data_IF_801630926923
#
_entry.id   IF_801630926923
#
_cell.length_a   1.000
_cell.length_b   1.000
_cell.length_c   1.000
_cell.angle_alpha   90.00
_cell.angle_beta   90.00
_cell.angle_gamma   90.00
#
_symmetry.space_group_name_H-M   'P 1'
#
loop_
_entity.id
_entity.type
_entity.pdbx_description
1 polymer ?
#
# COMPACT_ATOMS: atom_id res chain seq x y z
N UNK A 1 -6.67 -0.09 -17.87
CA UNK A 1 -7.60 -0.41 -16.74
C UNK A 1 -6.44 -0.65 -15.47
N UNK A 2 -7.57 0.34 -14.42
CA UNK A 2 -7.05 0.32 -13.34
C UNK A 2 -7.15 -0.69 -11.88
N UNK A 3 -6.42 -0.43 -11.01
CA UNK A 3 -6.78 -1.38 -9.49
C UNK A 3 -6.59 -0.03 -8.67
N UNK A 4 -7.53 -1.01 -7.95
CA UNK A 4 -7.61 0.11 -6.33
C UNK A 4 -7.71 -1.29 -5.70
N UNK A 5 -6.87 -1.24 -4.45
CA UNK A 5 -6.20 -2.00 -3.03
C UNK A 5 -6.73 -1.06 -2.10
N UNK A 6 -7.44 -1.82 -1.09
CA UNK A 6 -8.22 -1.20 0.07
C UNK A 6 -7.54 -2.06 1.45
N UNK A 7 -6.61 -1.54 2.15
CA UNK A 7 -6.42 -2.53 3.78
C UNK A 7 -7.04 -2.14 5.35
N UNK A 8 -7.89 -2.66 5.38
CA UNK A 8 -8.53 -2.44 6.38
C UNK A 8 -8.17 -2.88 7.44
N UNK A 9 -6.51 -3.27 7.39
CA UNK A 9 -6.10 -4.07 8.72
C UNK A 9 -6.00 -3.48 10.06
N UNK A 10 -6.08 -3.75 11.07
CA UNK A 10 -5.49 -2.93 12.43
C UNK A 10 -4.50 -3.18 12.65
N UNK A 11 -3.60 -4.42 12.01
CA UNK A 11 -2.48 -4.56 12.13
C UNK A 11 -1.68 -4.48 10.64
N UNK A 12 -1.56 -3.20 10.38
CA UNK A 12 -0.48 -3.10 8.82
C UNK A 12 0.91 -3.36 8.89
N UNK A 13 1.56 -4.34 8.89
CA UNK A 13 2.98 -4.68 8.47
C UNK A 13 3.69 -4.14 7.72
N UNK A 14 5.22 -4.39 7.49
CA UNK A 14 5.85 -4.17 6.11
C UNK A 14 5.32 -5.14 5.21
N UNK A 15 5.66 -6.31 6.05
CA UNK A 15 5.38 -7.30 5.01
C UNK A 15 4.17 -7.61 4.23
N UNK A 16 2.52 -6.88 4.67
CA UNK A 16 1.63 -7.06 3.93
C UNK A 16 1.67 -5.50 2.66
N UNK A 17 2.51 -4.67 3.10
CA UNK A 17 2.77 -3.98 2.22
C UNK A 17 3.57 -4.28 1.31
N UNK A 18 4.82 -5.29 1.20
CA UNK A 18 5.81 -5.82 0.53
C UNK A 18 4.65 -6.98 -0.73
N UNK A 19 3.70 -7.47 0.34
CA UNK A 19 2.47 -8.29 -0.85
C UNK A 19 1.24 -7.21 -1.47
N UNK A 20 1.29 -6.23 -1.11
CA UNK A 20 0.15 -5.17 -2.04
C UNK A 20 1.14 -4.72 -3.59
N UNK A 21 2.57 -4.58 -2.70
CA UNK A 21 3.24 -4.18 -4.13
C UNK A 21 3.53 -5.13 -5.26
N UNK A 22 3.45 -6.54 -4.78
CA UNK A 22 3.58 -7.37 -6.01
C UNK A 22 2.65 -7.94 -6.52
N UNK A 23 1.44 -7.45 -5.75
CA UNK A 23 0.29 -7.50 -6.57
C UNK A 23 -0.23 -6.34 -7.61
N UNK A 24 0.69 -5.50 -8.03
CA UNK A 24 1.12 -4.77 -9.31
C UNK A 24 1.23 -5.47 -10.17
N UNK A 25 2.69 -6.06 -10.49
CA UNK A 25 3.11 -7.00 -11.38
C UNK A 25 2.38 -8.24 -11.67
N UNK A 26 1.80 -8.73 -10.75
CA UNK A 26 0.63 -9.83 -10.82
C UNK A 26 -0.91 -9.71 -11.78
N UNK A 27 -1.09 -8.22 -11.58
CA UNK A 27 -2.12 -7.25 -11.87
C UNK A 27 -1.63 -6.48 -12.98
N UNK A 28 -0.57 -6.43 -13.28
CA UNK A 28 -0.03 -5.05 -14.05
C UNK A 28 -1.13 -4.03 -14.64
N UNK A 29 -1.56 -3.36 -13.82
CA UNK A 29 -2.35 -2.36 -14.22
C UNK A 29 -2.06 -1.22 -14.64
N UNK A 30 -2.63 -0.33 -15.36
CA UNK A 30 -1.81 1.08 -16.09
C UNK A 30 -2.37 1.90 -14.67
N UNK A 31 -3.10 1.78 -13.83
CA UNK A 31 -2.96 2.84 -12.68
C UNK A 31 -3.26 2.16 -11.55
N UNK A 32 -3.04 2.72 -10.49
CA UNK A 32 -2.90 1.54 -9.10
C UNK A 32 -2.90 2.03 -7.85
N UNK A 33 -4.11 2.64 -7.07
CA UNK A 33 -4.15 3.39 -5.99
C UNK A 33 -4.86 1.92 -4.96
N UNK A 34 -3.32 2.67 -3.75
CA UNK A 34 -3.89 2.09 -2.15
C UNK A 34 -4.06 2.90 -1.48
N UNK A 35 -5.06 2.62 -0.51
CA UNK A 35 -5.67 3.29 0.83
C UNK A 35 -5.39 2.19 1.96
N UNK A 36 -5.21 2.80 3.07
CA UNK A 36 -4.98 2.26 3.99
C UNK A 36 -5.82 2.95 5.33
N UNK A 37 -6.45 1.96 5.86
CA UNK A 37 -6.69 2.75 7.55
C UNK A 37 -5.59 3.16 8.15
N UNK A 38 -5.58 4.13 8.76
CA UNK A 38 -4.67 5.10 9.42
C UNK A 38 -4.58 4.68 10.60
N UNK A 39 -5.02 4.14 11.06
CA UNK A 39 -5.01 3.28 12.71
C UNK A 39 -4.86 2.19 12.25
N UNK A 40 -4.62 1.54 11.45
CA UNK A 40 -3.96 0.16 11.12
C UNK A 40 -2.23 0.09 11.23
N UNK A 41 -1.92 1.39 11.03
CA UNK A 41 -0.46 1.38 11.53
C UNK A 41 -0.32 1.32 13.02
N UNK A 42 0.86 0.37 12.75
CA UNK A 42 1.38 0.45 14.31
C UNK A 42 1.98 2.19 15.16
N UNK A 43 2.76 2.77 13.54
CA UNK A 43 3.37 3.96 13.99
C UNK A 43 3.66 4.94 12.98
N UNK A 44 3.37 6.44 13.01
CA UNK A 44 3.99 6.83 11.73
C UNK A 44 5.33 6.71 11.12
N UNK A 45 6.37 5.83 11.61
CA UNK A 45 7.69 5.32 11.09
C UNK A 45 7.10 4.14 10.19
N UNK A 46 6.76 3.39 10.65
CA UNK A 46 5.66 2.13 9.84
C UNK A 46 4.92 2.30 8.73
N UNK A 47 4.36 3.52 8.98
CA UNK A 47 3.56 4.13 7.98
C UNK A 47 4.37 5.10 6.67
N UNK A 48 5.36 5.85 7.09
CA UNK A 48 6.04 6.76 6.03
C UNK A 48 6.98 4.83 5.45
N UNK A 49 7.78 4.24 5.62
CA UNK A 49 8.14 3.13 5.57
C UNK A 49 7.31 2.46 4.54
N UNK A 50 5.72 2.03 4.48
CA UNK A 50 4.51 1.70 3.96
C UNK A 50 4.71 2.33 2.59
N UNK A 51 4.93 3.95 2.38
CA UNK A 51 4.66 4.42 1.45
C UNK A 51 5.61 4.65 0.53
N UNK A 52 6.51 4.55 1.11
CA UNK A 52 8.28 4.48 0.68
C UNK A 52 8.21 3.01 -0.40
N UNK A 53 7.90 1.87 0.18
CA UNK A 53 8.03 0.70 -0.43
C UNK A 53 7.03 0.81 -1.75
N UNK A 54 5.48 1.06 -1.64
CA UNK A 54 4.81 1.06 -2.57
C UNK A 54 5.78 2.14 -3.61
N UNK A 55 5.86 3.43 -3.30
CA UNK A 55 6.43 4.14 -4.09
C UNK A 55 7.55 3.68 -4.87
N UNK A 56 8.84 3.15 -4.48
CA UNK A 56 9.64 2.06 -4.84
C UNK A 56 9.23 1.14 -5.81
N UNK A 57 8.03 0.50 -6.06
CA UNK A 57 7.23 -0.52 -6.72
C UNK A 57 6.77 0.61 -7.65
N UNK A 58 6.79 1.45 -8.04
CA UNK A 58 5.66 2.45 -8.54
C UNK A 58 4.32 2.58 -8.31
N UNK A 59 3.98 2.55 -7.67
CA UNK A 59 2.63 2.85 -6.81
C UNK A 59 3.10 3.66 -5.98
N UNK A 60 2.34 5.01 -7.14
CA UNK A 60 2.02 6.49 -6.01
C UNK A 60 1.11 6.86 -5.58
N UNK A 61 -0.03 6.33 -6.05
CA UNK A 61 -1.49 7.01 -5.44
C UNK A 61 -1.62 5.81 -4.18
N UNK A 62 -0.69 6.55 -3.42
CA UNK A 62 -1.55 6.27 -1.94
C UNK A 62 -2.26 7.08 -0.62
N UNK A 63 -3.20 6.54 -0.44
CA UNK A 63 -4.05 7.19 0.69
C UNK A 63 -4.68 6.60 2.49
N UNK A 64 -4.41 7.46 3.03
CA UNK A 64 -5.04 6.89 4.35
C UNK A 64 -6.32 7.29 4.49
N UNK A 65 -7.42 6.50 5.24
CA UNK A 65 -8.51 7.13 5.79
C UNK A 65 -8.13 6.86 7.54
#
# INVERSE_FOLDING_TARGET
MGALIICLSDAISLEVVEGIAKLKDELNPEIMRVVFKDSGFKDDVVKTNAVQILKQAGIVDVRSL
#
